data_IF_822212272350
#
_entry.id   IF_822212272350
#
_cell.length_a   1.000
_cell.length_b   1.000
_cell.length_c   1.000
_cell.angle_alpha   90.00
_cell.angle_beta   90.00
_cell.angle_gamma   90.00
#
_symmetry.space_group_name_H-M   'P 1'
#
loop_
_entity.id
_entity.type
_entity.pdbx_description
1 polymer ?
#
# COMPACT_ATOMS: atom_id res chain seq x y z
N UNK A 1 -17.53 14.64 0.28
CA UNK A 1 -16.60 14.37 1.27
C UNK A 1 -14.98 15.44 1.14
N UNK A 2 -14.51 15.84 1.92
CA UNK A 2 -12.85 16.05 1.82
C UNK A 2 -12.13 14.93 1.50
N UNK A 3 -11.19 15.58 0.55
CA UNK A 3 -10.01 14.34 0.22
C UNK A 3 -9.01 13.97 1.44
N UNK A 4 -8.64 13.38 1.59
CA UNK A 4 -7.66 13.25 2.69
C UNK A 4 -6.33 13.82 2.26
N UNK A 5 -5.66 14.36 3.02
CA UNK A 5 -4.09 15.00 3.16
C UNK A 5 -3.17 14.42 2.88
N UNK A 6 -3.00 13.01 3.49
CA UNK A 6 -2.41 12.26 3.11
C UNK A 6 -2.91 10.38 2.51
N UNK A 7 -1.85 9.77 1.60
CA UNK A 7 -2.46 8.19 1.30
C UNK A 7 -1.58 7.33 1.81
N UNK A 8 -1.29 6.29 2.65
CA UNK A 8 -0.11 5.08 2.82
C UNK A 8 -1.13 4.32 2.02
N UNK A 9 -0.31 3.78 0.84
CA UNK A 9 -0.87 2.55 0.00
C UNK A 9 0.16 1.26 0.44
N UNK A 10 -0.21 0.28 0.95
CA UNK A 10 0.55 -1.16 1.64
C UNK A 10 0.65 -2.11 -0.23
N UNK A 11 1.95 -1.41 -0.70
CA UNK A 11 1.70 -2.65 -1.82
C UNK A 11 2.20 -3.93 -1.62
N UNK A 12 1.40 -5.08 -2.32
CA UNK A 12 2.18 -6.31 -1.79
C UNK A 12 1.70 -7.19 -3.14
N UNK A 13 2.18 -8.09 -3.18
CA UNK A 13 1.83 -9.37 -4.60
C UNK A 13 0.92 -9.84 -4.30
N UNK A 14 0.01 -10.66 -4.98
CA UNK A 14 -0.81 -11.55 -4.90
C UNK A 14 -0.77 -12.50 -3.87
N UNK A 15 0.59 -13.64 -4.00
CA UNK A 15 1.25 -14.60 -3.76
C UNK A 15 1.41 -14.25 -2.20
N UNK A 16 1.56 -12.94 -1.68
CA UNK A 16 2.47 -12.59 -0.19
C UNK A 16 0.89 -12.11 0.29
N UNK A 17 0.29 -11.86 -0.34
CA UNK A 17 -1.13 -11.35 0.22
C UNK A 17 -2.20 -12.77 0.34
N UNK A 18 -1.79 -13.90 -0.41
CA UNK A 18 -2.35 -14.60 -0.29
C UNK A 18 -2.26 -15.62 0.82
N UNK A 19 -0.74 -15.71 0.61
CA UNK A 19 -0.05 -16.65 2.09
C UNK A 19 0.04 -15.79 3.43
N UNK A 20 -0.70 -14.39 3.51
CA UNK A 20 -1.10 -14.42 4.83
C UNK A 20 -2.53 -14.08 5.59
N UNK A 21 -3.23 -14.23 4.00
CA UNK A 21 -4.66 -14.05 4.54
C UNK A 21 -5.50 -15.56 4.83
N UNK A 22 -4.40 -16.58 3.94
CA UNK A 22 -5.33 -17.65 3.73
C UNK A 22 -6.87 -17.71 2.75
N UNK A 23 -6.51 -16.43 2.35
CA UNK A 23 -8.19 -16.13 0.81
C UNK A 23 -7.84 -16.54 -0.17
N UNK A 24 -8.64 -17.54 -1.05
CA UNK A 24 -8.34 -18.00 -2.08
C UNK A 24 -8.76 -16.53 -3.27
N UNK A 25 -7.54 -16.43 -3.98
CA UNK A 25 -7.68 -15.57 -5.58
C UNK A 25 -8.59 -14.68 -5.08
N UNK A 26 -8.79 -13.47 -4.95
CA UNK A 26 -9.68 -12.12 -5.60
C UNK A 26 -9.46 -12.15 -7.28
N UNK A 27 -10.47 -12.28 -7.85
CA UNK A 27 -10.39 -12.45 -9.26
C UNK A 27 -9.50 -11.27 -10.45
N UNK A 28 -9.61 -10.55 -9.31
CA UNK A 28 -8.60 -8.84 -10.29
C UNK A 28 -7.82 -8.56 -9.27
N UNK A 29 -6.68 -9.34 -8.32
CA UNK A 29 -6.25 -8.77 -7.78
C UNK A 29 -5.14 -7.67 -8.37
N UNK A 30 -4.27 -7.89 -9.36
CA UNK A 30 -3.83 -7.51 -10.25
C UNK A 30 -4.10 -6.40 -10.59
N UNK A 31 -5.14 -6.22 -11.29
CA UNK A 31 -5.89 -4.90 -11.54
C UNK A 31 -6.50 -3.87 -11.21
N UNK A 32 -6.83 -4.28 -9.55
CA UNK A 32 -7.40 -3.40 -8.81
C UNK A 32 -5.43 -3.04 -8.01
N UNK A 33 -4.31 -3.91 -7.70
CA UNK A 33 -2.89 -3.16 -7.30
C UNK A 33 -2.27 -2.35 -8.52
N UNK A 34 -2.61 -2.69 -9.72
CA UNK A 34 -2.23 -1.69 -10.89
C UNK A 34 -2.77 -0.47 -10.93
N UNK A 35 -4.45 -0.32 -10.25
CA UNK A 35 -5.20 0.82 -10.58
C UNK A 35 -4.72 1.52 -9.05
N UNK A 36 -4.33 1.21 -8.09
CA UNK A 36 -3.99 1.64 -7.02
C UNK A 36 -2.74 2.55 -7.53
N UNK A 37 -1.55 2.05 -7.99
CA UNK A 37 -0.24 2.46 -8.49
C UNK A 37 -0.48 3.60 -9.42
N UNK A 38 -1.25 3.14 -9.99
CA UNK A 38 -1.42 4.29 -11.01
C UNK A 38 -1.90 5.70 -10.37
N UNK A 39 -2.73 5.50 -9.33
CA UNK A 39 -3.29 6.87 -8.72
C UNK A 39 -2.24 7.40 -8.13
N UNK A 40 -1.12 6.51 -7.39
CA UNK A 40 -0.13 7.25 -6.27
C UNK A 40 0.81 7.77 -7.38
N UNK A 41 0.67 7.28 -8.82
CA UNK A 41 1.93 8.35 -9.85
C UNK A 41 0.96 9.79 -10.01
N UNK A 42 0.16 9.50 -9.59
CA UNK A 42 -0.57 11.04 -10.12
C UNK A 42 -0.61 11.89 -9.04
N UNK A 43 -0.52 11.85 -7.50
CA UNK A 43 -0.89 12.55 -6.54
C UNK A 43 0.35 12.58 -6.03
N UNK A 44 1.05 13.84 -5.09
CA UNK A 44 2.16 13.82 -4.38
C UNK A 44 1.44 13.17 -2.85
N UNK A 45 0.02 13.29 -2.59
CA UNK A 45 -0.03 13.02 -1.27
C UNK A 45 0.00 11.38 -1.67
N UNK A 46 0.08 10.87 -1.83
CA UNK A 46 0.59 9.24 -2.20
C UNK A 46 1.52 8.85 -1.97
N UNK A 47 1.64 7.63 -0.26
CA UNK A 47 2.60 7.28 -0.05
C UNK A 47 2.71 5.94 -0.45
N UNK A 48 3.96 5.43 -1.24
CA UNK A 48 3.75 3.66 -1.13
C UNK A 48 4.83 2.99 -0.50
N UNK A 49 4.03 2.24 0.15
CA UNK A 49 5.04 1.34 0.97
C UNK A 49 5.02 -0.03 0.70
N UNK A 50 6.03 -0.86 0.35
CA UNK A 50 6.28 -2.19 -0.25
C UNK A 50 5.90 -2.68 1.54
N UNK A 51 4.72 -3.90 1.19
CA UNK A 51 4.66 -4.54 2.53
C UNK A 51 4.47 -5.84 2.30
N UNK A 52 5.37 -6.11 1.14
CA UNK A 52 6.32 -7.47 1.27
C UNK A 52 7.56 -7.90 2.05
N UNK A 53 8.00 -6.69 2.55
CA UNK A 53 8.52 -6.93 3.70
C UNK A 53 8.42 -7.18 4.76
N UNK A 54 9.28 -7.37 5.71
CA UNK A 54 9.22 -7.51 7.23
C UNK A 54 8.32 -6.88 8.29
N UNK A 55 7.84 -6.98 8.63
CA UNK A 55 6.67 -6.27 9.76
C UNK A 55 7.40 -5.04 10.17
N UNK A 56 8.37 -5.13 10.68
CA UNK A 56 9.47 -4.28 11.44
C UNK A 56 10.50 -3.27 10.04
N UNK A 57 10.14 -3.38 9.48
CA UNK A 57 10.60 -2.78 8.00
C UNK A 57 9.82 -1.90 7.89
N UNK A 58 8.09 -2.33 7.37
CA UNK A 58 7.21 -1.75 7.31
C UNK A 58 6.87 -0.88 8.09
N UNK A 59 7.09 -0.97 9.98
CA UNK A 59 6.69 -0.26 10.30
C UNK A 59 7.13 1.34 10.29
N UNK A 60 8.95 0.76 9.96
CA UNK A 60 9.94 1.67 10.19
C UNK A 60 9.58 2.61 9.47
N UNK A 61 8.93 2.33 7.77
CA UNK A 61 8.74 2.90 6.84
C UNK A 61 7.26 3.91 7.29
N UNK A 62 6.56 3.35 7.58
CA UNK A 62 5.36 4.19 7.62
C UNK A 62 5.20 4.94 8.85
N UNK A 63 6.11 4.79 10.01
CA UNK A 63 6.39 5.89 11.04
C UNK A 63 7.49 6.55 10.76
N UNK A 64 7.72 6.68 9.41
CA UNK A 64 8.53 7.90 8.67
C UNK A 64 7.95 8.73 8.06
N UNK A 65 6.95 8.12 7.12
CA UNK A 65 5.94 8.33 6.15
C UNK A 65 5.10 9.35 7.37
N UNK A 66 4.88 9.40 8.50
CA UNK A 66 3.96 10.28 9.64
C UNK A 66 4.56 10.75 9.93
N UNK A 67 6.00 10.79 10.40
CA UNK A 67 6.73 11.94 11.04
C UNK A 67 6.98 12.57 10.12
N UNK A 68 7.08 12.65 8.90
CA UNK A 68 6.99 14.15 7.74
C UNK A 68 5.43 14.64 7.55
N UNK A 69 4.47 13.88 8.14
CA UNK A 69 3.33 14.68 7.56
C UNK A 69 2.59 15.72 9.07
N UNK A 70 3.73 15.23 10.11
CA UNK A 70 3.12 16.42 11.44
C UNK A 70 4.07 17.41 11.32
#
# INVERSE_FOLDING_TARGET
MPAPSAVIFLDVTEEVSQARKQEQGAHNFAEQRAAYLAQAKQSPHWHVVDAAQPLAAVLTQVEKIISELL
#
